data_IF_276103724458
#
_entry.id   IF_276103724458
#
_cell.length_a   1.000
_cell.length_b   1.000
_cell.length_c   1.000
_cell.angle_alpha   90.00
_cell.angle_beta   90.00
_cell.angle_gamma   90.00
#
_symmetry.space_group_name_H-M   'P 1'
#
loop_
_entity.id
_entity.type
_entity.pdbx_description
1 polymer ?
#
# COMPACT_ATOMS: atom_id res chain seq x y z
N UNK A 1 -26.85 17.62 -5.97
CA UNK A 1 -25.57 17.14 -6.72
C UNK A 1 -24.82 16.34 -5.69
N UNK A 2 -24.32 15.24 -6.40
CA UNK A 2 -23.61 13.94 -5.83
C UNK A 2 -22.23 14.06 -6.36
N UNK A 3 -21.59 12.66 -5.73
CA UNK A 3 -20.71 12.92 -6.22
C UNK A 3 -20.69 12.39 -8.02
N UNK A 4 -21.16 11.77 -8.33
CA UNK A 4 -21.20 11.06 -9.70
C UNK A 4 -21.72 12.35 -10.35
N UNK A 5 -22.50 13.73 -10.29
CA UNK A 5 -23.19 14.19 -11.16
C UNK A 5 -21.94 15.50 -10.99
N UNK A 6 -20.83 15.58 -9.82
CA UNK A 6 -19.72 16.74 -10.05
C UNK A 6 -18.82 15.78 -10.76
N UNK A 7 -19.12 14.64 -10.80
CA UNK A 7 -17.89 14.14 -12.09
C UNK A 7 -18.53 14.17 -13.13
N UNK A 8 -20.13 15.05 -13.04
CA UNK A 8 -20.33 14.78 -14.56
C UNK A 8 -21.08 13.58 -15.30
N UNK A 9 -21.56 12.51 -14.45
CA UNK A 9 -22.43 11.54 -14.95
C UNK A 9 -23.69 11.40 -14.30
N UNK A 10 -24.56 11.20 -14.66
CA UNK A 10 -25.66 11.05 -14.19
C UNK A 10 -26.30 10.98 -12.98
N UNK A 11 -27.29 11.08 -12.31
CA UNK A 11 -27.33 11.31 -11.04
C UNK A 11 -27.46 9.57 -10.26
N UNK A 12 -28.03 8.87 -11.11
CA UNK A 12 -28.46 7.31 -11.24
C UNK A 12 -27.29 6.70 -12.06
N UNK A 13 -26.03 6.95 -12.30
CA UNK A 13 -25.02 6.37 -12.93
C UNK A 13 -23.84 5.76 -11.66
N UNK A 14 -23.93 4.35 -12.03
CA UNK A 14 -23.02 3.44 -11.21
C UNK A 14 -21.80 3.43 -11.70
N UNK A 15 -20.83 3.61 -10.74
CA UNK A 15 -19.26 3.83 -11.10
C UNK A 15 -18.42 3.01 -10.09
N UNK A 16 -17.16 2.08 -10.83
CA UNK A 16 -16.49 1.26 -10.22
C UNK A 16 -15.48 1.81 -10.33
N UNK A 17 -14.73 1.71 -9.04
CA UNK A 17 -13.32 1.45 -9.36
C UNK A 17 -12.56 0.22 -9.07
N UNK A 18 -12.07 -0.16 -9.98
CA UNK A 18 -11.22 -1.79 -9.63
C UNK A 18 -9.77 -1.39 -9.07
N UNK A 19 -9.81 -1.54 -7.30
CA UNK A 19 -8.39 -1.31 -7.29
C UNK A 19 -7.86 -3.09 -6.75
N UNK A 20 -6.29 -3.11 -7.49
CA UNK A 20 -5.57 -3.92 -7.05
C UNK A 20 -4.42 -4.23 -5.83
N UNK A 21 -4.36 -4.77 -5.12
CA UNK A 21 -3.92 -4.28 -3.83
C UNK A 21 -2.55 -4.99 -3.72
N UNK A 22 -1.56 -4.88 -2.91
CA UNK A 22 -0.56 -5.41 -2.94
C UNK A 22 0.87 -5.46 -3.84
N UNK A 23 0.64 -4.16 -4.75
CA UNK A 23 1.64 -4.21 -6.08
C UNK A 23 3.02 -3.47 -4.88
N UNK A 24 4.24 -4.19 -5.65
CA UNK A 24 5.45 -3.90 -5.20
C UNK A 24 5.83 -5.35 -3.89
N UNK A 25 4.49 -5.97 -3.84
CA UNK A 25 5.20 -7.12 -2.54
C UNK A 25 5.98 -7.54 -2.95
N UNK A 26 5.73 -8.50 -4.63
CA UNK A 26 7.01 -9.35 -4.87
C UNK A 26 6.68 -9.54 -6.74
N UNK A 27 7.68 -10.26 -6.97
CA UNK A 27 7.49 -10.38 -9.06
C UNK A 27 6.25 -10.57 -9.35
N UNK A 28 5.89 -11.57 -8.92
CA UNK A 28 4.37 -12.12 -9.33
C UNK A 28 3.73 -11.33 -8.94
N UNK A 29 3.54 -10.42 -8.11
CA UNK A 29 2.17 -9.86 -7.68
C UNK A 29 2.62 -8.43 -8.79
N UNK A 30 3.25 -7.80 -9.10
CA UNK A 30 3.90 -6.93 -9.87
C UNK A 30 3.65 -7.48 -11.65
N UNK A 31 3.96 -8.40 -11.53
CA UNK A 31 3.51 -8.93 -13.09
C UNK A 31 2.18 -9.19 -13.65
N UNK A 32 1.60 -9.78 -12.56
CA UNK A 32 -0.23 -10.10 -12.62
C UNK A 32 -0.63 -8.64 -12.65
N UNK A 33 -0.31 -7.79 -12.29
CA UNK A 33 -1.37 -6.33 -11.81
C UNK A 33 -0.64 -5.40 -12.61
N UNK A 34 0.50 -5.12 -12.83
CA UNK A 34 0.84 -4.16 -14.54
C UNK A 34 0.32 -4.91 -15.44
N UNK A 35 0.50 -6.24 -15.62
CA UNK A 35 -0.37 -6.88 -17.05
C UNK A 35 -2.14 -6.35 -17.04
N UNK A 36 -2.97 -6.43 -15.84
CA UNK A 36 -4.44 -5.85 -15.61
C UNK A 36 -4.02 -4.51 -15.52
N UNK A 37 -2.99 -3.38 -14.95
CA UNK A 37 -3.41 -2.21 -15.71
C UNK A 37 -3.09 -1.88 -17.32
N UNK A 38 -2.13 -2.73 -18.10
CA UNK A 38 -1.81 -2.44 -19.22
C UNK A 38 -3.36 -2.80 -20.20
N UNK A 39 -3.62 -3.78 -19.76
CA UNK A 39 -4.91 -4.26 -20.24
C UNK A 39 -6.13 -3.75 -20.15
N UNK A 40 -6.38 -2.37 -19.38
CA UNK A 40 -7.24 -2.02 -18.78
C UNK A 40 -8.35 -2.44 -18.08
N UNK A 41 -8.13 -3.71 -17.15
CA UNK A 41 -8.90 -4.42 -16.51
C UNK A 41 -8.94 -4.07 -15.71
N UNK A 42 -7.97 -3.80 -14.89
CA UNK A 42 -8.63 -2.99 -13.20
C UNK A 42 -8.41 -1.17 -13.66
N UNK A 43 -8.86 0.04 -12.68
CA UNK A 43 -8.77 1.08 -12.71
C UNK A 43 -7.29 1.13 -12.29
N UNK A 44 -6.80 0.48 -11.20
CA UNK A 44 -6.20 0.99 -10.30
C UNK A 44 -5.36 0.31 -9.13
N UNK A 45 -3.75 0.81 -8.79
CA UNK A 45 -3.36 0.10 -7.93
C UNK A 45 -2.29 0.33 -6.66
N UNK A 46 -2.49 -0.44 -5.51
CA UNK A 46 -1.69 0.14 -4.21
C UNK A 46 -0.46 -0.44 -4.19
N UNK A 47 0.49 0.50 -3.81
CA UNK A 47 2.37 0.13 -3.76
C UNK A 47 2.44 -0.11 -2.20
N UNK A 48 2.91 -1.17 -1.80
CA UNK A 48 3.80 -1.45 -0.50
C UNK A 48 4.68 -1.05 -0.48
N UNK A 49 5.19 0.52 -0.66
CA UNK A 49 6.74 0.58 -0.30
C UNK A 49 7.33 -0.10 0.35
N UNK A 50 7.34 -0.37 1.95
CA UNK A 50 7.99 -1.42 2.17
C UNK A 50 8.50 -2.69 2.49
N UNK A 51 7.72 -3.36 1.00
CA UNK A 51 8.48 -4.39 0.22
C UNK A 51 9.48 -3.96 -0.31
N UNK A 52 10.47 -5.02 -1.38
CA UNK A 52 11.83 -5.34 -1.61
C UNK A 52 11.45 -4.35 -3.15
N UNK A 53 10.07 -5.32 -3.59
CA UNK A 53 10.11 -5.04 -5.30
C UNK A 53 9.02 -3.26 -5.67
N UNK A 54 9.02 -3.26 -4.56
CA UNK A 54 8.19 -1.52 -4.49
C UNK A 54 9.31 -0.51 -5.92
N UNK A 55 10.29 -0.34 -5.83
CA UNK A 55 10.68 0.19 -6.93
C UNK A 55 10.73 0.35 -8.40
N UNK A 56 10.57 -1.40 -8.39
CA UNK A 56 10.71 -1.91 -9.46
C UNK A 56 8.70 -1.67 -9.94
N UNK A 57 8.44 -1.52 -9.39
CA UNK A 57 6.92 -1.57 -9.14
C UNK A 57 6.55 -0.09 -10.02
N UNK A 58 7.11 0.66 -9.06
CA UNK A 58 6.84 2.07 -9.04
C UNK A 58 7.21 2.86 -10.64
N UNK A 59 8.19 2.08 -11.13
CA UNK A 59 8.84 2.28 -12.31
C UNK A 59 8.47 2.11 -13.51
N UNK A 60 7.43 0.65 -13.47
CA UNK A 60 6.86 0.43 -14.11
C UNK A 60 5.65 0.34 -14.07
N UNK A 61 4.84 1.41 -13.64
CA UNK A 61 3.66 1.41 -13.70
C UNK A 61 3.39 3.09 -14.43
N UNK A 62 4.03 2.99 -15.52
CA UNK A 62 4.38 4.21 -15.92
C UNK A 62 2.40 4.85 -16.52
N UNK A 63 1.99 5.76 -16.07
CA UNK A 63 0.88 6.39 -16.36
C UNK A 63 -0.28 6.17 -15.72
N UNK A 64 -0.33 4.97 -15.16
CA UNK A 64 -1.25 4.13 -14.14
C UNK A 64 -1.48 4.93 -13.10
N UNK A 65 -2.94 5.57 -12.65
CA UNK A 65 -3.51 5.53 -11.63
C UNK A 65 -2.89 4.56 -9.97
N UNK A 66 -1.78 5.32 -9.30
CA UNK A 66 -1.29 3.96 -8.80
C UNK A 66 -1.18 5.25 -7.17
N UNK A 67 -1.85 4.70 -6.01
CA UNK A 67 -1.80 5.16 -4.56
C UNK A 67 -1.14 4.52 -3.52
N UNK A 68 -0.89 4.73 -2.17
CA UNK A 68 0.14 3.65 -1.40
C UNK A 68 -0.58 2.79 -1.03
N UNK A 69 -0.46 1.71 -0.44
CA UNK A 69 -0.57 0.59 0.52
C UNK A 69 -0.13 0.60 1.65
N UNK A 70 -0.97 1.96 2.71
CA UNK A 70 -0.23 1.89 4.09
C UNK A 70 -0.05 0.37 4.54
N UNK A 71 1.05 0.44 4.92
CA UNK A 71 1.28 -1.25 5.50
C UNK A 71 2.19 -1.12 7.05
N UNK A 72 1.03 -1.95 7.74
CA UNK A 72 1.80 -2.27 9.53
C UNK A 72 2.06 -3.36 9.36
N UNK A 73 1.70 -4.47 9.07
CA UNK A 73 1.31 -5.61 9.02
C UNK A 73 2.72 -6.76 8.32
N UNK A 74 2.96 -7.85 8.58
CA UNK A 74 3.71 -8.46 7.79
C UNK A 74 3.70 -9.80 8.09
N UNK A 75 2.55 -10.54 7.43
CA UNK A 75 2.41 -12.05 8.29
C UNK A 75 3.01 -13.26 7.68
N UNK A 76 3.80 -13.09 6.46
CA UNK A 76 4.55 -14.71 6.00
C UNK A 76 5.55 -14.85 7.21
N UNK A 77 5.76 -15.91 6.85
CA UNK A 77 6.82 -16.90 7.77
C UNK A 77 8.21 -16.49 7.18
N UNK A 78 8.48 -16.50 5.82
CA UNK A 78 10.04 -16.59 5.58
C UNK A 78 9.70 -14.90 4.44
N UNK A 79 8.74 -14.26 4.00
CA UNK A 79 8.91 -13.31 3.24
C UNK A 79 8.36 -12.13 3.93
N UNK A 80 8.97 -11.26 4.92
CA UNK A 80 9.12 -10.15 5.55
C UNK A 80 9.25 -8.62 4.88
N UNK A 81 8.68 -8.02 6.09
CA UNK A 81 8.64 -6.26 5.19
C UNK A 81 8.90 -5.77 6.74
N UNK A 82 9.63 -4.72 6.75
CA UNK A 82 9.68 -3.61 8.14
C UNK A 82 9.47 -1.93 7.81
N UNK A 83 9.48 -1.35 8.40
CA UNK A 83 9.25 0.06 8.43
C UNK A 83 10.47 0.61 7.85
N UNK A 84 9.97 1.26 6.76
CA UNK A 84 10.80 2.16 6.14
C UNK A 84 11.46 3.70 6.72
N UNK A 85 10.67 4.17 7.51
CA UNK A 85 11.39 4.87 8.49
C UNK A 85 12.85 4.77 8.86
N UNK A 86 13.60 6.12 8.74
CA UNK A 86 15.18 5.75 9.48
C UNK A 86 15.82 6.83 9.95
N UNK A 87 15.08 7.98 10.41
CA UNK A 87 15.73 9.38 11.36
C UNK A 87 14.73 8.48 12.43
N UNK A 88 13.81 8.50 12.46
CA UNK A 88 13.67 8.10 13.92
C UNK A 88 13.29 6.74 14.33
N UNK A 89 12.90 6.50 16.15
CA UNK A 89 12.67 4.99 16.84
C UNK A 89 11.42 4.60 16.10
N UNK A 90 11.00 3.42 15.87
CA UNK A 90 10.02 2.76 15.69
C UNK A 90 9.54 1.34 15.90
N UNK A 91 10.35 1.16 17.16
CA UNK A 91 10.45 0.55 17.73
C UNK A 91 9.18 -0.52 18.80
N UNK A 92 8.12 0.48 18.62
CA UNK A 92 6.35 -0.33 18.34
C UNK A 92 6.08 -0.77 18.00
N UNK A 93 6.51 -0.76 16.67
CA UNK A 93 6.02 -1.08 15.36
C UNK A 93 6.41 -2.52 14.64
N UNK A 94 7.86 -2.90 15.40
CA UNK A 94 8.53 -4.30 14.69
C UNK A 94 8.62 -5.17 15.61
N UNK A 95 8.56 -6.66 15.19
CA UNK A 95 9.48 -7.77 16.42
C UNK A 95 10.32 -7.84 16.46
N UNK A 96 10.93 -8.61 17.74
CA UNK A 96 12.67 -9.16 17.55
C UNK A 96 13.37 -8.86 16.71
N UNK A 97 12.86 -9.47 15.46
CA UNK A 97 13.65 -9.38 14.51
C UNK A 97 13.92 -8.31 13.09
N UNK A 98 12.69 -7.07 13.66
CA UNK A 98 12.97 -6.12 12.99
C UNK A 98 11.66 -5.74 11.96
N UNK A 99 10.57 -6.84 11.80
CA UNK A 99 10.06 -6.65 10.98
C UNK A 99 8.41 -6.63 11.51
N UNK A 100 7.49 -5.97 10.50
CA UNK A 100 5.99 -5.22 10.71
C UNK A 100 5.56 -6.62 11.81
N UNK A 101 4.71 -6.39 12.61
CA UNK A 101 3.70 -7.56 13.69
C UNK A 101 3.16 -8.80 12.35
N UNK A 102 2.42 -9.78 12.65
CA UNK A 102 2.08 -10.90 11.41
C UNK A 102 0.54 -10.32 12.29
N UNK A 103 0.07 -9.72 12.79
CA UNK A 103 -1.42 -9.39 12.35
C UNK A 103 -1.60 -8.04 13.19
N UNK A 104 -2.90 -7.74 12.67
CA UNK A 104 -3.20 -6.57 13.48
C UNK A 104 -3.38 -6.30 15.07
N UNK A 105 -4.14 -7.13 15.65
CA UNK A 105 -4.43 -7.19 16.94
C UNK A 105 -3.11 -6.48 17.79
N UNK A 106 -1.70 -7.35 16.80
CA UNK A 106 -0.37 -7.13 18.00
C UNK A 106 -0.18 -5.24 17.35
N UNK A 107 -0.52 -4.67 16.02
CA UNK A 107 -0.30 -3.48 16.03
C UNK A 107 -1.25 -2.89 16.94
N UNK A 108 -2.51 -3.01 17.29
CA UNK A 108 -3.67 -2.17 18.01
C UNK A 108 -3.29 -2.40 19.62
N UNK A 109 -2.43 -3.12 19.92
CA UNK A 109 -2.44 -3.04 21.59
C UNK A 109 -1.29 -2.58 22.02
N UNK A 110 -0.53 -2.88 20.64
CA UNK A 110 1.46 -2.01 21.33
C UNK A 110 2.33 -0.62 20.37
N UNK A 111 1.14 -0.65 19.14
CA UNK A 111 1.81 0.65 18.16
C UNK A 111 1.13 1.89 19.04
N UNK A 112 2.76 2.87 19.30
CA UNK A 112 2.83 4.20 19.47
C UNK A 112 1.91 4.72 18.16
N UNK A 113 0.90 5.52 18.72
CA UNK A 113 0.41 6.55 17.75
C UNK A 113 1.71 7.52 16.79
N UNK A 114 2.42 8.13 17.59
CA UNK A 114 3.63 8.96 17.26
C UNK A 114 4.31 8.28 15.85
N UNK A 115 4.80 6.78 16.37
CA UNK A 115 5.54 5.82 15.79
C UNK A 115 4.63 5.79 14.34
N UNK A 116 3.58 4.95 14.81
CA UNK A 116 2.38 4.36 12.95
C UNK A 116 2.36 6.04 12.42
N UNK A 117 2.20 7.43 12.88
CA UNK A 117 2.06 8.53 11.87
C UNK A 117 3.41 8.74 11.09
N UNK A 118 4.55 9.16 11.78
CA UNK A 118 5.80 8.66 11.31
C UNK A 118 6.20 7.86 9.87
N UNK A 119 5.65 6.58 10.45
CA UNK A 119 6.14 5.56 9.36
C UNK A 119 4.87 5.73 8.32
N UNK A 120 3.72 5.85 8.43
CA UNK A 120 2.95 5.84 6.92
C UNK A 120 3.37 7.46 6.25
N UNK A 121 3.73 8.35 7.21
CA UNK A 121 4.27 9.72 6.76
C UNK A 121 5.34 9.25 5.74
N UNK A 122 6.66 8.35 6.19
CA UNK A 122 7.81 7.99 5.78
C UNK A 122 7.35 6.96 4.38
N UNK A 123 6.12 5.81 4.53
CA UNK A 123 5.76 5.36 3.43
C UNK A 123 5.39 6.21 2.08
N UNK A 124 4.82 7.10 1.95
CA UNK A 124 3.88 8.17 1.57
C UNK A 124 5.69 9.00 0.43
N UNK A 125 6.32 9.39 1.67
CA UNK A 125 7.43 10.15 1.22
C UNK A 125 8.60 9.26 0.15
N UNK A 126 8.65 8.01 0.86
CA UNK A 126 9.49 7.11 -0.19
C UNK A 126 8.67 6.36 -1.73
N UNK A 127 7.39 6.55 -1.60
CA UNK A 127 6.64 6.46 -2.92
C UNK A 127 6.87 7.87 -3.77
N UNK A 128 6.80 9.07 -3.17
CA UNK A 128 6.93 9.97 -4.17
C UNK A 128 8.40 9.80 -4.44
N UNK A 129 9.48 9.84 -3.45
CA UNK A 129 11.15 9.84 -4.00
C UNK A 129 11.41 8.93 -4.86
N UNK A 130 10.56 7.59 -5.00
CA UNK A 130 10.65 6.72 -5.98
C UNK A 130 10.09 7.21 -7.84
N UNK A 131 9.67 8.44 -7.31
CA UNK A 131 8.98 9.01 -8.55
C UNK A 131 7.49 8.97 -8.64
N UNK A 132 6.75 8.35 -7.70
CA UNK A 132 5.55 8.30 -7.94
C UNK A 132 4.84 9.58 -7.36
N UNK A 133 3.57 9.74 -7.93
CA UNK A 133 2.73 10.71 -7.72
C UNK A 133 1.37 10.07 -6.97
N UNK A 134 1.45 9.71 -6.02
CA UNK A 134 0.02 8.70 -5.77
C UNK A 134 -1.29 9.61 -5.67
N UNK A 135 -2.15 8.85 -6.41
CA UNK A 135 -3.60 9.45 -6.72
C UNK A 135 -4.49 8.81 -5.91
N UNK A 136 -4.44 7.80 -4.90
CA UNK A 136 -4.37 7.81 -3.29
C UNK A 136 -3.97 7.04 -2.21
N UNK A 137 -4.54 6.67 -1.69
CA UNK A 137 -4.15 5.40 -0.40
C UNK A 137 -5.45 4.46 -0.04
N UNK A 138 -4.68 3.64 0.61
CA UNK A 138 -5.67 2.71 1.67
C UNK A 138 -4.36 1.85 2.73
N UNK A 139 -4.87 0.44 3.03
CA UNK A 139 -4.17 -0.10 3.71
C UNK A 139 -4.33 -1.48 4.19
N UNK A 140 -3.22 -2.14 3.94
CA UNK A 140 -2.90 -3.55 3.92
C UNK A 140 -3.39 -4.06 5.25
N UNK A 141 -4.14 -4.89 5.19
CA UNK A 141 -4.94 -5.72 6.34
C UNK A 141 -4.65 -7.46 6.65
N UNK A 142 -4.27 -8.24 7.43
CA UNK A 142 -3.60 -9.27 7.27
C UNK A 142 -5.13 -9.72 8.21
N UNK A 143 -5.96 -10.37 7.39
CA UNK A 143 -7.32 -11.08 8.41
C UNK A 143 -6.94 -11.75 9.73
N UNK A 144 -7.52 -11.75 10.59
CA UNK A 144 -7.16 -13.15 11.46
C UNK A 144 -7.06 -14.45 11.01
N UNK A 145 -6.17 -15.36 11.29
CA UNK A 145 -5.90 -16.64 11.24
C UNK A 145 -7.72 -17.70 11.39
N UNK A 146 -7.86 -18.11 10.17
CA UNK A 146 -9.32 -18.85 10.10
C UNK A 146 -9.52 -19.95 10.65
#
# INVERSE_FOLDING_TARGET
MNLAERLGHAPDARLLIVNADDLGMCLSANTGILALLDAGAISSATVMTPCSWAPAAIGAAGGHDVGVHLTLTSEWDSYRWGPVTRDAPVSSLVDADGYFPRDCRTVEERANPDEVYRELRAQVLKAISLGLDPSHADNHVTPPPG
#
